data_IF_576002913768
#
_entry.id   IF_576002913768
#
_cell.length_a   1.000
_cell.length_b   1.000
_cell.length_c   1.000
_cell.angle_alpha   90.00
_cell.angle_beta   90.00
_cell.angle_gamma   90.00
#
_symmetry.space_group_name_H-M   'P 1'
#
loop_
_entity.id
_entity.type
_entity.pdbx_description
1 polymer ?
#
# COMPACT_ATOMS: atom_id res chain seq x y z
N UNK A 1 50.14 23.85 14.44
CA UNK A 1 49.55 22.69 14.06
C UNK A 1 47.72 22.78 14.82
N UNK A 2 47.22 23.37 14.19
CA UNK A 2 45.56 23.68 14.48
C UNK A 2 44.26 23.93 13.33
N UNK A 3 44.82 23.58 12.50
CA UNK A 3 43.68 24.10 11.00
C UNK A 3 43.85 22.79 10.24
N UNK A 4 44.12 21.31 11.28
CA UNK A 4 43.80 19.86 10.35
C UNK A 4 42.34 19.98 10.95
N UNK A 5 42.27 19.64 12.22
CA UNK A 5 41.09 19.73 13.02
C UNK A 5 40.06 19.91 12.72
N UNK A 6 39.96 21.45 12.77
CA UNK A 6 38.64 22.70 12.36
C UNK A 6 38.06 22.17 10.91
N UNK A 7 38.78 21.36 10.14
CA UNK A 7 38.70 20.84 8.39
C UNK A 7 37.59 19.58 8.35
N UNK A 8 38.27 18.79 9.69
CA UNK A 8 37.63 17.14 9.53
C UNK A 8 36.49 17.82 10.07
N UNK A 9 36.02 18.28 11.46
CA UNK A 9 35.03 18.35 11.78
C UNK A 9 33.50 19.26 10.83
N UNK A 10 34.40 20.15 10.17
CA UNK A 10 33.30 20.81 9.12
C UNK A 10 32.89 19.84 7.51
N UNK A 11 33.73 18.66 7.73
CA UNK A 11 33.23 17.31 6.86
C UNK A 11 32.28 16.36 7.35
N UNK A 12 32.24 16.00 8.88
CA UNK A 12 31.43 15.42 9.53
C UNK A 12 30.05 15.76 9.51
N UNK A 13 30.08 16.74 9.86
CA UNK A 13 28.86 17.27 10.00
C UNK A 13 28.01 17.90 8.69
N UNK A 14 28.48 18.06 7.91
CA UNK A 14 27.80 18.16 5.97
C UNK A 14 27.78 16.64 5.52
N UNK A 15 28.41 15.20 6.23
CA UNK A 15 27.96 13.96 5.72
C UNK A 15 26.30 13.59 6.57
N UNK A 16 26.68 14.00 7.56
CA UNK A 16 25.10 13.74 8.71
C UNK A 16 24.33 14.70 8.14
N UNK A 17 24.24 15.88 8.00
CA UNK A 17 22.99 16.65 7.08
C UNK A 17 22.50 16.39 5.54
N UNK A 18 23.48 15.39 4.93
CA UNK A 18 23.13 14.84 3.76
C UNK A 18 22.38 13.92 3.76
N UNK A 19 22.73 12.87 4.63
CA UNK A 19 22.00 11.70 5.03
C UNK A 19 20.51 11.63 5.71
N UNK A 20 20.29 12.53 6.66
CA UNK A 20 19.14 13.09 6.93
C UNK A 20 18.52 13.52 6.12
N UNK A 21 18.79 14.47 5.47
CA UNK A 21 18.35 14.80 3.83
C UNK A 21 17.18 13.65 2.91
N UNK A 22 18.35 12.50 2.86
CA UNK A 22 18.20 11.33 2.05
C UNK A 22 16.77 10.97 2.07
N UNK A 23 16.66 10.75 4.20
CA UNK A 23 16.03 10.02 4.58
C UNK A 23 14.43 10.57 4.62
N UNK A 24 14.53 11.78 5.01
CA UNK A 24 12.92 12.55 5.05
C UNK A 24 12.72 12.66 3.48
N UNK A 25 13.51 12.91 2.32
CA UNK A 25 13.09 12.41 0.94
C UNK A 25 12.33 11.45 0.83
N UNK A 26 12.97 10.10 1.45
CA UNK A 26 12.84 9.12 1.21
C UNK A 26 11.18 8.74 2.01
N UNK A 27 11.22 9.18 2.89
CA UNK A 27 9.64 9.33 4.04
C UNK A 27 8.78 9.88 2.69
N UNK A 28 8.99 11.21 2.38
CA UNK A 28 7.94 11.86 1.29
C UNK A 28 7.38 11.59 0.22
N UNK A 29 8.48 10.79 -0.44
CA UNK A 29 8.59 10.39 -1.33
C UNK A 29 7.44 8.34 -1.18
N UNK A 30 7.68 7.91 0.03
CA UNK A 30 7.25 6.98 0.90
C UNK A 30 5.52 7.25 0.94
N UNK A 31 5.47 8.72 1.62
CA UNK A 31 4.02 8.62 1.73
C UNK A 31 3.11 9.11 0.50
N UNK A 32 4.16 9.73 -0.23
CA UNK A 32 3.47 10.24 -1.61
C UNK A 32 2.63 8.74 -2.19
N UNK A 33 3.66 7.68 -2.21
CA UNK A 33 3.37 6.59 -2.70
C UNK A 33 2.44 5.87 -2.12
N UNK A 34 2.46 5.78 -0.97
CA UNK A 34 1.43 5.10 -0.06
C UNK A 34 -0.16 6.07 -0.44
N UNK A 35 0.23 7.54 -0.38
CA UNK A 35 -1.39 8.05 -0.29
C UNK A 35 -2.23 7.83 -2.21
N UNK A 36 -1.00 7.18 -3.01
CA UNK A 36 -1.31 6.73 -4.54
C UNK A 36 -2.00 5.20 -4.29
N UNK A 37 -1.07 4.50 -3.45
CA UNK A 37 -1.35 3.40 -3.19
C UNK A 37 -3.50 3.33 -2.32
N UNK A 38 -3.34 3.92 -1.35
CA UNK A 38 -4.84 4.26 -0.63
C UNK A 38 -5.86 4.22 -1.87
N UNK A 39 -5.60 5.61 -2.70
CA UNK A 39 -6.36 5.69 -3.89
C UNK A 39 -6.35 4.99 -4.51
N UNK A 40 -5.78 4.46 -5.26
CA UNK A 40 -5.78 3.16 -6.14
C UNK A 40 -6.59 2.03 -5.58
N UNK A 41 -6.44 1.68 -4.46
CA UNK A 41 -6.95 0.42 -3.49
C UNK A 41 -8.37 0.94 -3.13
N UNK A 42 -8.55 2.01 -2.83
CA UNK A 42 -10.46 2.76 -3.01
C UNK A 42 -11.26 2.38 -3.88
N UNK A 43 -10.42 2.99 -5.18
CA UNK A 43 -10.99 3.13 -6.63
C UNK A 43 -11.28 1.20 -7.07
N UNK A 44 -10.57 0.51 -6.40
CA UNK A 44 -10.85 -0.62 -7.24
C UNK A 44 -12.35 -1.26 -6.30
N UNK A 45 -12.32 -1.00 -4.76
CA UNK A 45 -12.97 -1.28 -4.02
C UNK A 45 -14.29 -0.72 -4.15
N UNK A 46 -14.31 0.39 -4.83
CA UNK A 46 -15.37 1.05 -5.43
C UNK A 46 -16.51 0.04 -6.75
N UNK A 47 -15.42 -0.30 -7.03
CA UNK A 47 -15.65 -0.88 -8.37
C UNK A 47 -15.93 -2.32 -8.22
N UNK A 48 -15.64 -3.01 -7.10
CA UNK A 48 -15.52 -3.97 -6.99
C UNK A 48 -14.81 -5.37 -7.48
N UNK A 49 -13.74 -4.59 -7.89
CA UNK A 49 -12.69 -5.09 -9.08
C UNK A 49 -12.31 -6.42 -8.82
N UNK A 50 -12.39 -7.28 -9.47
CA UNK A 50 -11.94 -8.59 -9.68
C UNK A 50 -10.35 -8.94 -9.09
N UNK A 51 -9.85 -9.40 -8.08
CA UNK A 51 -8.58 -9.24 -7.50
C UNK A 51 -7.61 -9.86 -8.66
N UNK A 52 -8.26 -10.81 -9.89
CA UNK A 52 -7.13 -11.32 -11.18
C UNK A 52 -7.15 -10.00 -11.76
N UNK A 53 -8.00 -8.83 -11.65
CA UNK A 53 -7.55 -7.81 -12.91
C UNK A 53 -6.54 -7.21 -11.84
N UNK A 54 -6.81 -6.82 -10.62
CA UNK A 54 -5.92 -6.03 -9.60
C UNK A 54 -4.29 -6.49 -9.70
N UNK A 55 -4.35 -7.87 -9.65
CA UNK A 55 -3.37 -8.70 -9.27
C UNK A 55 -1.83 -8.28 -11.06
N UNK A 56 -2.98 -8.51 -11.99
CA UNK A 56 -1.96 -7.80 -13.30
C UNK A 56 -2.08 -6.44 -13.73
N UNK A 57 -2.73 -5.42 -12.95
CA UNK A 57 -2.55 -4.03 -12.66
C UNK A 57 -1.60 -3.54 -11.85
N UNK A 58 -0.99 -4.46 -10.91
CA UNK A 58 0.11 -4.53 -9.67
C UNK A 58 1.20 -5.11 -10.80
N UNK A 59 1.27 -5.65 -12.25
CA UNK A 59 2.18 -6.46 -12.76
C UNK A 59 2.59 -7.14 -11.81
N UNK A 60 2.48 -7.70 -10.88
CA UNK A 60 2.79 -9.20 -10.28
C UNK A 60 2.80 -10.32 -11.19
N UNK A 61 1.53 -10.39 -12.27
CA UNK A 61 2.37 -11.48 -13.11
C UNK A 61 2.90 -11.39 -14.03
N UNK A 62 3.97 -10.30 -14.69
CA UNK A 62 5.13 -10.14 -15.07
C UNK A 62 6.39 -10.60 -13.82
N UNK A 63 5.95 -10.17 -13.07
CA UNK A 63 6.72 -10.80 -11.71
C UNK A 63 7.05 -12.21 -11.53
N UNK A 64 6.01 -13.38 -11.29
CA UNK A 64 5.85 -14.42 -11.12
C UNK A 64 7.13 -14.80 -10.26
N UNK A 65 7.40 -15.65 -9.60
CA UNK A 65 8.03 -15.95 -8.21
C UNK A 65 8.73 -15.04 -7.78
N UNK A 66 9.03 -13.76 -8.21
CA UNK A 66 9.60 -12.64 -7.23
C UNK A 66 8.48 -12.02 -6.99
N UNK A 67 7.12 -12.35 -7.41
CA UNK A 67 5.73 -11.13 -7.08
C UNK A 67 6.05 -11.01 -5.43
N UNK A 68 6.10 -12.12 -4.57
CA UNK A 68 5.64 -11.88 -3.18
C UNK A 68 6.66 -11.44 -2.50
N UNK A 69 8.10 -11.42 -2.81
CA UNK A 69 8.93 -10.22 -2.21
C UNK A 69 8.98 -9.03 -2.89
N UNK A 70 7.64 -8.63 -3.79
CA UNK A 70 7.71 -7.09 -3.93
C UNK A 70 6.78 -6.70 -2.79
N UNK A 71 7.06 -5.27 -2.71
CA UNK A 71 5.84 -4.94 -2.09
C UNK A 71 4.97 -4.18 -2.51
N UNK A 72 4.79 -4.49 -3.82
CA UNK A 72 3.20 -4.55 -4.75
C UNK A 72 2.02 -6.04 -3.89
N UNK A 73 3.44 -7.20 -3.75
CA UNK A 73 2.17 -7.93 -2.94
C UNK A 73 1.28 -7.55 -2.05
N UNK A 74 2.19 -7.14 -1.05
CA UNK A 74 1.45 -6.72 0.11
C UNK A 74 0.23 -5.66 -0.03
N UNK A 75 -0.02 -4.63 -0.68
CA UNK A 75 -0.92 -4.25 -1.12
C UNK A 75 -2.23 -5.05 -1.61
N UNK A 76 -1.35 -6.04 -2.48
CA UNK A 76 -2.76 -7.03 -2.78
C UNK A 76 -3.26 -7.63 -1.58
N UNK A 77 -2.63 -8.18 -0.95
CA UNK A 77 -3.08 -8.84 0.13
C UNK A 77 -4.02 -8.23 1.27
N UNK A 78 -4.01 -6.74 1.37
CA UNK A 78 -4.59 -6.00 2.06
C UNK A 78 -5.86 -5.79 1.44
N UNK A 79 -6.01 -5.31 0.34
CA UNK A 79 -6.92 -5.00 -1.29
C UNK A 79 -7.78 -6.32 -0.73
N UNK A 80 -7.49 -7.88 -0.91
CA UNK A 80 -8.03 -9.08 -0.99
C UNK A 80 -9.15 -8.98 0.03
N UNK A 81 -8.02 -8.78 1.44
CA UNK A 81 -8.95 -8.84 2.80
C UNK A 81 -10.26 -7.52 3.20
N UNK A 82 -9.86 -6.31 2.33
CA UNK A 82 -11.22 -5.38 2.46
C UNK A 82 -12.09 -6.23 1.45
N UNK A 83 -11.18 -6.82 0.11
CA UNK A 83 -12.42 -7.17 -1.31
C UNK A 83 -13.15 -7.64 -0.32
N UNK A 84 -13.16 -9.01 -0.11
CA UNK A 84 -13.86 -10.50 0.97
C UNK A 84 -14.36 -9.69 1.92
N UNK A 85 -14.56 -9.20 2.69
CA UNK A 85 -14.82 -8.55 3.51
C UNK A 85 -16.06 -7.37 2.80
N UNK A 86 -16.20 -6.48 2.07
CA UNK A 86 -17.25 -5.52 1.49
C UNK A 86 -17.99 -7.17 0.63
N UNK A 87 -17.55 -8.00 -0.08
CA UNK A 87 -18.09 -8.94 -0.67
C UNK A 87 -19.21 -9.71 0.07
N UNK A 88 -18.61 -10.08 1.86
CA UNK A 88 -19.67 -10.71 2.89
C UNK A 88 -20.57 -10.24 3.05
N UNK A 89 -20.07 -8.85 3.37
CA UNK A 89 -20.69 -7.50 3.96
C UNK A 89 -22.50 -7.41 2.52
N UNK A 90 -22.00 -7.77 1.50
CA UNK A 90 -22.98 -7.61 0.12
C UNK A 90 -23.76 -8.64 0.20
N UNK A 91 -22.80 -9.71 0.17
CA UNK A 91 -23.53 -10.89 0.33
C UNK A 91 -24.88 -11.76 1.83
N UNK A 92 -24.44 -10.93 3.06
CA UNK A 92 -24.98 -11.25 4.15
C UNK A 92 -26.58 -10.15 3.97
N UNK A 93 -25.91 -8.92 3.28
CA UNK A 93 -27.28 -7.47 2.97
C UNK A 93 -28.22 -9.38 2.37
N UNK A 94 -27.85 -9.61 0.51
CA UNK A 94 -28.73 -10.09 0.08
C UNK A 94 -29.40 -11.87 0.62
N UNK A 95 -28.65 -11.59 2.35
CA UNK A 95 -29.31 -12.73 2.79
C UNK A 95 -30.07 -12.52 4.23
N UNK A 96 -30.27 -11.54 4.20
CA UNK A 96 -30.72 -11.24 5.74
C UNK A 96 -32.42 -10.34 4.88
N UNK A 97 -32.44 -9.85 3.82
CA UNK A 97 -33.32 -9.74 2.99
C UNK A 97 -34.80 -11.02 2.43
N UNK A 98 -34.02 -12.22 2.44
CA UNK A 98 -34.41 -13.68 2.55
C UNK A 98 -35.77 -13.82 3.64
N UNK A 99 -34.61 -13.73 4.76
CA UNK A 99 -35.23 -14.14 6.09
C UNK A 99 -36.56 -13.04 6.70
N UNK A 100 -36.34 -12.32 6.60
CA UNK A 100 -37.08 -10.82 6.87
C UNK A 100 -38.35 -11.01 6.36
N UNK A 101 -38.63 -11.20 5.46
CA UNK A 101 -39.42 -11.42 4.38
C UNK A 101 -41.05 -12.94 4.81
N UNK A 102 -39.93 -14.02 5.14
CA UNK A 102 -40.74 -15.54 5.49
C UNK A 102 -41.30 -15.11 7.19
N UNK A 103 -40.65 -14.17 7.87
CA UNK A 103 -41.64 -14.26 9.41
C UNK A 103 -42.41 -13.28 9.41
N UNK A 104 -43.24 -12.80 8.16
CA UNK A 104 -44.58 -12.04 8.51
C UNK A 104 -45.30 -12.38 7.75
N UNK A 105 -45.67 -14.07 7.89
CA UNK A 105 -47.23 -14.96 7.25
C UNK A 105 -47.26 -15.78 8.55
#
# INVERSE_FOLDING_TARGET
>A
MRRSATKEMKAADKLKAAEAAKLKKAEDAAAKLKAKEDKMVNGWLAKLRTPDKVYKDLGLLKLGNRATESKNYRIYEEYLGKYYQRVENFGRLCFLDYNTVSLRM
#
